data_IF_458745834013
#
_entry.id   IF_458745834013
#
_cell.length_a   1.000
_cell.length_b   1.000
_cell.length_c   1.000
_cell.angle_alpha   90.00
_cell.angle_beta   90.00
_cell.angle_gamma   90.00
#
_symmetry.space_group_name_H-M   'P 1'
#
loop_
_entity.id
_entity.type
_entity.pdbx_description
1 polymer ?
#
# COMPACT_ATOMS: atom_id res chain seq x y z
N UNK A 1 3.66 23.30 20.73
CA UNK A 1 3.71 21.98 19.80
C UNK A 1 2.07 20.73 20.22
N UNK A 2 1.81 20.60 21.76
CA UNK A 2 0.77 19.92 21.70
C UNK A 2 -0.62 19.89 21.44
N UNK A 3 -1.13 21.42 20.93
CA UNK A 3 -2.42 21.86 19.98
C UNK A 3 -2.24 21.30 18.56
N UNK A 4 -0.81 21.31 18.40
CA UNK A 4 -0.86 21.71 16.58
C UNK A 4 -0.70 19.63 16.60
N UNK A 5 -0.65 18.93 17.80
CA UNK A 5 0.00 17.47 17.60
C UNK A 5 -1.68 17.02 18.08
N UNK A 6 -2.38 17.90 18.66
CA UNK A 6 -4.11 17.10 19.10
C UNK A 6 -4.67 17.67 17.54
N UNK A 7 -4.21 18.58 16.46
CA UNK A 7 -4.37 19.48 15.60
C UNK A 7 -4.55 18.01 14.20
N UNK A 8 -3.34 17.30 14.27
CA UNK A 8 -3.24 16.09 13.44
C UNK A 8 -3.64 14.90 13.98
N UNK A 9 -3.60 14.71 15.11
CA UNK A 9 -4.25 13.28 15.38
C UNK A 9 -6.15 13.69 15.22
N UNK A 10 -6.36 14.89 15.39
CA UNK A 10 -8.00 14.95 15.15
C UNK A 10 -8.47 14.91 13.47
N UNK A 11 -6.92 15.33 12.36
CA UNK A 11 -7.32 15.44 10.99
C UNK A 11 -7.05 13.27 10.48
N UNK A 12 -6.02 13.08 11.46
CA UNK A 12 -6.29 11.29 10.95
C UNK A 12 -7.28 10.26 11.94
N UNK A 13 -7.76 10.93 12.74
CA UNK A 13 -9.19 10.17 12.82
C UNK A 13 -10.42 10.31 12.62
N UNK A 14 -11.49 10.16 13.26
CA UNK A 14 -12.70 10.16 12.68
C UNK A 14 -13.82 11.46 13.19
N UNK A 15 -12.70 12.65 13.29
CA UNK A 15 -13.66 14.16 13.47
C UNK A 15 -14.20 14.12 14.62
N UNK A 16 -13.38 13.53 15.47
CA UNK A 16 -14.67 13.95 16.93
C UNK A 16 -13.38 14.52 18.06
N UNK A 17 -13.31 14.82 19.10
CA UNK A 17 -12.83 15.11 20.19
C UNK A 17 -13.14 15.07 21.90
N UNK A 18 -12.49 14.34 22.05
CA UNK A 18 -12.92 13.55 23.67
C UNK A 18 -14.42 12.91 23.47
N UNK A 19 -14.32 12.46 21.82
CA UNK A 19 -15.85 11.93 22.08
C UNK A 19 -17.01 12.64 21.28
N UNK A 20 -16.87 13.88 21.52
CA UNK A 20 -17.96 14.87 20.86
C UNK A 20 -17.44 15.40 19.03
N UNK A 21 -18.40 14.89 18.55
CA UNK A 21 -18.42 15.05 16.89
C UNK A 21 -18.07 16.55 17.06
N UNK A 22 -17.04 17.06 16.29
CA UNK A 22 -16.36 18.40 15.58
C UNK A 22 -16.47 18.23 14.14
N UNK A 23 -16.21 17.64 13.25
CA UNK A 23 -16.71 17.42 11.87
C UNK A 23 -16.95 16.10 11.48
N UNK A 24 -17.78 15.55 10.38
CA UNK A 24 -17.87 14.16 9.72
C UNK A 24 -16.81 13.92 9.30
N UNK A 25 -16.25 12.58 9.55
CA UNK A 25 -15.10 12.07 9.03
C UNK A 25 -15.09 12.07 7.09
N UNK A 26 -16.07 11.99 6.77
CA UNK A 26 -16.63 12.13 5.31
C UNK A 26 -16.08 13.89 4.95
N UNK A 27 -16.79 14.54 5.42
CA UNK A 27 -15.62 16.04 6.13
C UNK A 27 -14.37 16.19 5.74
N UNK A 28 -13.59 15.57 6.76
CA UNK A 28 -12.33 15.46 6.87
C UNK A 28 -11.87 14.69 5.24
N UNK A 29 -11.93 13.52 5.11
CA UNK A 29 -11.89 12.70 3.59
C UNK A 29 -11.96 14.09 2.73
N UNK A 30 -12.47 14.69 2.37
CA UNK A 30 -12.72 15.69 1.75
C UNK A 30 -11.81 16.90 1.71
N UNK A 31 -11.82 17.20 2.84
CA UNK A 31 -10.57 18.27 2.73
C UNK A 31 -9.21 17.52 2.16
N UNK A 32 -8.79 16.15 2.28
CA UNK A 32 -7.45 15.50 1.78
C UNK A 32 -7.15 15.39 0.92
N UNK A 33 -8.56 15.11 0.10
CA UNK A 33 -8.88 14.99 -1.29
C UNK A 33 -8.29 15.76 -2.27
N UNK A 34 -7.40 15.31 -3.16
CA UNK A 34 -7.13 16.35 -4.27
C UNK A 34 -8.93 17.26 -4.74
N UNK A 35 -8.16 18.24 -4.69
CA UNK A 35 -9.56 19.60 -5.70
C UNK A 35 -8.56 20.10 -6.39
N UNK A 36 -7.66 20.46 -6.32
CA UNK A 36 -6.65 21.10 -7.74
C UNK A 36 -5.26 20.83 -7.68
N UNK A 37 -4.53 20.09 -8.66
CA UNK A 37 -3.63 19.47 -9.79
C UNK A 37 -2.48 20.02 -10.20
N UNK A 38 -1.44 20.27 -9.87
CA UNK A 38 -0.12 21.33 -10.31
C UNK A 38 -0.40 20.67 -11.69
N UNK A 39 0.21 21.11 -12.68
CA UNK A 39 0.71 20.58 -14.37
C UNK A 39 1.77 19.96 -14.25
N UNK A 40 2.53 20.02 -12.87
CA UNK A 40 3.56 18.75 -12.38
C UNK A 40 3.17 17.48 -12.50
N UNK A 41 1.69 17.26 -11.73
CA UNK A 41 0.97 16.02 -11.75
C UNK A 41 1.84 15.42 -10.64
N UNK A 42 2.31 16.08 -9.66
CA UNK A 42 3.61 15.68 -8.22
C UNK A 42 2.59 16.51 -6.66
N UNK A 43 2.18 17.74 -6.92
CA UNK A 43 1.84 18.30 -6.04
C UNK A 43 1.01 19.22 -6.46
N UNK A 44 -0.52 19.00 -5.58
CA UNK A 44 -2.09 19.49 -5.73
C UNK A 44 -2.33 19.89 -4.12
N UNK A 45 -3.82 20.61 -4.04
CA UNK A 45 -4.26 21.23 -3.22
C UNK A 45 -5.75 20.42 -2.81
N UNK A 46 -6.03 20.27 -1.37
CA UNK A 46 -7.38 19.77 -1.34
C UNK A 46 -7.63 21.07 -0.68
N UNK A 47 -8.53 21.36 0.71
CA UNK A 47 -9.34 22.18 1.31
C UNK A 47 -8.07 22.91 2.66
N UNK A 48 -7.70 23.47 2.56
CA UNK A 48 -6.68 24.32 3.34
C UNK A 48 -5.01 22.99 3.52
N UNK A 49 -4.95 22.24 2.55
CA UNK A 49 -3.58 21.41 2.58
C UNK A 49 -2.98 21.02 1.08
N UNK A 50 -1.72 20.92 1.62
CA UNK A 50 -1.06 20.48 0.44
C UNK A 50 -1.17 19.30 0.44
N UNK A 51 -1.24 18.25 -0.84
CA UNK A 51 -1.14 17.12 -0.75
C UNK A 51 0.40 16.85 -1.90
N UNK A 52 0.44 16.19 -1.02
CA UNK A 52 2.10 15.37 -2.36
C UNK A 52 2.04 13.57 -2.30
N UNK A 53 2.65 12.86 -3.27
CA UNK A 53 2.97 11.66 -2.99
C UNK A 53 4.54 11.49 -2.63
N UNK A 54 4.92 10.73 -1.67
CA UNK A 54 6.10 10.42 -1.66
C UNK A 54 6.64 9.19 -0.63
N UNK A 55 7.18 8.12 -1.62
CA UNK A 55 7.70 7.17 -1.16
C UNK A 55 6.12 6.46 -1.15
N UNK A 56 5.66 6.19 -2.30
CA UNK A 56 4.15 5.22 -2.48
C UNK A 56 3.09 5.92 -1.62
N UNK A 57 3.39 6.62 -0.61
CA UNK A 57 2.30 7.47 0.53
C UNK A 57 1.51 9.01 -0.01
N UNK A 58 0.65 9.25 0.62
CA UNK A 58 -0.24 9.90 0.42
C UNK A 58 0.26 11.53 1.39
N UNK A 59 0.93 12.33 1.45
CA UNK A 59 1.13 13.50 2.52
C UNK A 59 0.07 14.00 2.01
N UNK A 60 -0.27 14.91 3.15
CA UNK A 60 -1.06 16.15 3.79
C UNK A 60 -0.66 16.89 4.86
N UNK A 61 -0.49 18.13 4.16
CA UNK A 61 -0.18 19.08 5.33
C UNK A 61 0.29 20.79 4.64
N UNK A 62 0.94 21.53 5.75
CA UNK A 62 0.66 22.85 5.45
C UNK A 62 2.26 22.88 5.35
N UNK A 63 2.78 24.56 4.49
CA UNK A 63 4.30 24.87 5.55
C UNK A 63 3.29 26.19 5.72
N UNK A 64 4.52 26.73 6.84
CA UNK A 64 4.20 28.28 7.06
C UNK A 64 5.68 28.70 7.21
N UNK A 65 5.75 30.22 7.11
CA UNK A 65 7.13 31.16 7.00
C UNK A 65 6.47 32.62 6.94
N UNK A 66 7.37 33.05 8.15
CA UNK A 66 7.45 34.93 8.76
C UNK A 66 8.82 34.96 8.44
N UNK A 67 8.95 36.43 8.53
CA UNK A 67 10.45 36.48 8.94
C UNK A 67 11.16 35.84 10.29
N UNK A 68 12.26 34.78 10.11
CA UNK A 68 12.65 34.34 11.30
C UNK A 68 12.25 33.08 11.44
N UNK A 69 11.01 32.64 11.30
CA UNK A 69 10.34 31.23 11.11
C UNK A 69 10.03 30.76 10.09
N UNK A 70 10.21 29.03 9.97
CA UNK A 70 9.81 27.94 8.66
C UNK A 70 9.28 27.39 9.49
N UNK A 71 8.14 26.43 9.15
CA UNK A 71 7.40 25.45 9.42
C UNK A 71 6.81 24.18 8.57
N UNK A 72 6.85 23.28 8.73
CA UNK A 72 5.68 22.73 8.17
C UNK A 72 4.96 21.49 8.98
N UNK A 73 3.69 21.28 9.12
CA UNK A 73 3.12 20.00 9.28
C UNK A 73 2.96 19.04 8.29
N UNK A 74 2.97 17.88 8.47
CA UNK A 74 2.49 16.86 7.62
C UNK A 74 1.98 15.58 8.31
N UNK A 75 1.27 14.77 7.74
CA UNK A 75 0.52 13.55 8.35
C UNK A 75 -0.03 13.22 6.97
N UNK A 76 -0.07 11.41 7.18
CA UNK A 76 -0.28 10.36 6.33
C UNK A 76 -1.59 9.65 7.23
N UNK A 77 -2.69 9.78 6.33
CA UNK A 77 -4.00 9.53 6.71
C UNK A 77 -3.75 8.14 7.18
N UNK A 78 -3.56 7.28 6.17
CA UNK A 78 -3.15 6.03 6.07
C UNK A 78 -2.14 5.24 7.15
N UNK A 79 -1.17 5.77 7.27
CA UNK A 79 -0.26 5.30 8.19
C UNK A 79 -0.67 6.04 9.75
N UNK A 80 -1.46 6.92 9.63
CA UNK A 80 -1.89 7.53 11.11
C UNK A 80 -0.63 7.97 11.32
N UNK A 81 0.39 8.43 10.84
CA UNK A 81 1.47 9.16 11.03
C UNK A 81 1.64 10.97 10.93
N UNK A 82 1.72 11.69 11.61
CA UNK A 82 2.10 12.76 12.03
C UNK A 82 3.52 13.19 12.31
N UNK A 83 4.20 14.18 11.44
CA UNK A 83 5.12 14.58 11.79
C UNK A 83 5.06 16.78 11.69
N UNK A 84 5.54 17.19 12.57
CA UNK A 84 5.93 19.01 13.33
C UNK A 84 7.22 19.17 12.80
N UNK A 85 7.29 19.87 12.44
CA UNK A 85 9.05 20.76 12.64
C UNK A 85 8.71 22.58 12.46
N UNK A 86 9.04 22.70 13.53
CA UNK A 86 8.91 24.03 13.60
C UNK A 86 10.45 24.64 13.94
N UNK A 87 10.77 25.71 13.33
CA UNK A 87 12.48 26.17 12.92
C UNK A 87 12.03 28.15 13.26
N UNK A 88 13.23 28.42 14.03
CA UNK A 88 13.14 29.73 14.36
C UNK A 88 14.72 30.25 13.63
N UNK A 89 14.33 29.89 12.14
CA UNK A 89 15.65 30.29 11.35
C UNK A 89 14.93 30.68 10.14
N UNK A 90 15.38 31.77 8.98
CA UNK A 90 14.76 31.87 7.39
C UNK A 90 15.41 30.95 6.76
N UNK A 91 16.83 30.36 6.72
CA UNK A 91 17.36 28.97 6.36
C UNK A 91 17.09 27.79 6.46
N UNK A 92 16.06 27.70 7.32
CA UNK A 92 15.42 25.87 7.52
C UNK A 92 14.63 25.80 6.88
N UNK A 93 15.26 24.33 6.46
CA UNK A 93 14.09 23.83 5.53
C UNK A 93 12.95 22.21 6.15
N UNK A 94 12.07 22.98 7.14
CA UNK A 94 11.33 21.79 7.53
C UNK A 94 11.05 20.64 6.60
N UNK A 95 10.74 21.44 5.45
CA UNK A 95 10.15 20.31 4.39
C UNK A 95 11.20 18.59 4.04
N UNK A 96 12.58 19.14 4.06
CA UNK A 96 13.19 18.02 4.20
C UNK A 96 14.03 17.00 5.46
N UNK A 97 13.43 18.05 6.78
CA UNK A 97 13.30 17.02 7.88
C UNK A 97 11.89 16.27 7.75
N UNK A 98 10.76 16.94 7.98
CA UNK A 98 9.96 16.10 7.40
C UNK A 98 9.51 14.99 6.43
N UNK A 99 10.48 14.98 5.28
CA UNK A 99 10.62 14.09 3.95
C UNK A 99 11.65 12.68 4.96
N UNK A 100 12.35 12.91 5.76
CA UNK A 100 13.23 11.99 5.92
C UNK A 100 13.11 11.73 7.51
N UNK A 101 11.65 11.88 8.67
CA UNK A 101 11.20 11.41 9.11
C UNK A 101 10.25 10.35 9.23
N UNK A 102 9.32 10.73 7.79
CA UNK A 102 8.64 9.79 7.24
C UNK A 102 9.20 8.12 6.26
N UNK A 103 10.86 8.86 5.96
CA UNK A 103 11.41 7.79 5.06
C UNK A 103 12.19 6.87 5.98
N UNK A 104 12.17 7.80 7.51
CA UNK A 104 13.39 6.28 8.33
C UNK A 104 11.80 5.75 9.27
N UNK A 105 11.05 6.49 9.84
CA UNK A 105 10.13 6.17 11.16
C UNK A 105 8.64 5.18 10.48
N UNK A 106 8.40 5.52 9.26
CA UNK A 106 7.03 5.20 8.47
C UNK A 106 7.19 3.45 8.49
N UNK A 107 8.24 3.18 7.23
CA UNK A 107 8.34 1.71 7.70
C UNK A 107 8.50 0.90 9.07
N UNK A 108 9.54 1.70 9.48
CA UNK A 108 9.58 0.93 11.06
C UNK A 108 8.35 0.80 12.05
N UNK A 109 7.30 1.73 12.09
CA UNK A 109 6.26 2.11 12.57
C UNK A 109 5.09 1.06 11.78
N UNK A 110 5.18 0.79 10.06
CA UNK A 110 4.34 -0.06 10.03
C UNK A 110 4.67 -1.76 9.86
N UNK A 111 5.94 -2.08 10.36
CA UNK A 111 6.82 -3.42 10.48
C UNK A 111 6.02 -3.29 11.65
N UNK A 112 6.36 -2.28 12.90
CA UNK A 112 5.85 -2.90 14.46
C UNK A 112 4.49 -2.95 14.50
N UNK A 113 3.69 -2.74 13.73
CA UNK A 113 2.79 -2.54 14.00
C UNK A 113 1.92 -3.39 13.20
N UNK A 114 2.70 -4.37 12.51
CA UNK A 114 2.14 -5.24 11.14
C UNK A 114 1.63 -6.44 12.31
N UNK A 115 0.39 -7.01 12.22
CA UNK A 115 -0.23 -8.13 12.83
C UNK A 115 0.48 -9.13 12.44
N UNK A 116 1.46 -9.59 13.80
CA UNK A 116 2.17 -11.27 13.68
C UNK A 116 1.35 -11.87 12.88
N UNK A 117 2.12 -12.40 11.68
CA UNK A 117 1.06 -13.36 10.67
C UNK A 117 1.26 -14.65 11.44
N UNK A 118 -0.56 -14.85 11.29
CA UNK A 118 -0.51 -16.25 11.59
C UNK A 118 -0.50 -16.87 10.71
N UNK A 119 0.73 -17.65 10.89
CA UNK A 119 1.04 -18.73 10.30
C UNK A 119 -0.13 -19.66 9.92
N UNK A 120 -0.74 -19.85 8.97
CA UNK A 120 -1.71 -20.35 8.44
C UNK A 120 -1.39 -21.73 7.81
N UNK A 121 -1.51 -23.00 8.47
CA UNK A 121 -0.81 -24.31 8.18
C UNK A 121 -1.62 -24.27 6.66
N UNK A 122 -0.80 -24.45 5.58
CA UNK A 122 -1.38 -23.89 4.14
C UNK A 122 -1.92 -25.36 3.98
N UNK A 123 -3.08 -25.00 2.86
CA UNK A 123 -4.31 -26.09 2.61
C UNK A 123 -3.46 -27.30 1.54
N UNK A 124 -3.17 -28.44 2.82
CA UNK A 124 -2.63 -29.01 1.78
C UNK A 124 -2.77 -29.72 0.24
N UNK A 125 -3.83 -29.23 0.07
CA UNK A 125 -4.17 -29.38 -1.36
C UNK A 125 -3.65 -28.40 -2.42
N UNK A 126 -2.72 -27.18 -2.15
CA UNK A 126 -2.28 -26.51 -2.61
C UNK A 126 -0.71 -26.53 -3.57
N UNK A 127 -0.53 -27.83 -2.82
CA UNK A 127 0.84 -28.40 -3.22
C UNK A 127 0.27 -28.65 -4.73
N UNK A 128 -1.05 -29.04 -5.04
CA UNK A 128 -1.20 -29.66 -6.41
C UNK A 128 -0.80 -28.44 -7.84
N UNK A 129 -1.01 -27.29 -7.41
CA UNK A 129 -1.03 -25.70 -7.53
C UNK A 129 0.78 -25.45 -8.08
N UNK A 130 1.10 -25.70 -7.15
CA UNK A 130 2.93 -25.01 -6.95
C UNK A 130 3.69 -25.46 -8.27
N UNK A 131 4.18 -24.33 -8.78
CA UNK A 131 5.31 -25.04 -9.83
C UNK A 131 5.40 -23.54 -10.90
N UNK A 132 6.71 -23.63 -11.76
CA UNK A 132 6.43 -22.97 -12.83
C UNK A 132 5.36 -22.83 -14.21
N UNK A 133 5.14 -22.27 -14.58
CA UNK A 133 4.20 -21.88 -15.89
C UNK A 133 4.68 -20.85 -16.74
N UNK A 134 4.81 -21.00 -17.46
CA UNK A 134 5.82 -20.92 -18.78
C UNK A 134 4.57 -19.98 -20.32
N UNK A 135 4.61 -19.25 -20.49
CA UNK A 135 4.16 -19.12 -21.61
C UNK A 135 4.61 -17.79 -22.28
N UNK A 136 4.44 -17.21 -23.84
CA UNK A 136 5.46 -16.53 -24.59
C UNK A 136 6.40 -15.03 -24.15
N UNK A 137 5.35 -14.54 -22.94
CA UNK A 137 5.86 -13.12 -22.20
C UNK A 137 6.87 -13.65 -21.21
N UNK A 138 6.76 -14.70 -20.66
CA UNK A 138 7.47 -15.13 -19.55
C UNK A 138 7.59 -16.33 -18.44
N UNK A 139 8.22 -16.63 -17.59
CA UNK A 139 7.66 -17.72 -16.27
C UNK A 139 6.88 -16.89 -14.84
N UNK A 140 5.94 -17.65 -14.75
CA UNK A 140 5.17 -17.31 -13.72
C UNK A 140 5.31 -18.52 -12.28
N UNK A 141 5.77 -18.23 -11.12
CA UNK A 141 5.83 -19.17 -10.11
C UNK A 141 4.99 -18.82 -9.01
N UNK A 142 4.10 -20.32 -8.72
CA UNK A 142 3.38 -20.56 -8.59
C UNK A 142 3.88 -21.44 -6.72
N UNK A 143 3.80 -20.51 -6.14
CA UNK A 143 4.53 -20.77 -4.19
C UNK A 143 3.52 -20.84 -3.77
N UNK A 144 4.01 -21.71 -1.96
CA UNK A 144 3.35 -21.26 -1.31
C UNK A 144 4.76 -20.56 -0.17
N UNK A 145 4.15 -19.52 0.42
CA UNK A 145 4.97 -18.27 0.92
C UNK A 145 4.13 -17.65 2.29
N UNK A 146 4.71 -17.86 3.95
CA UNK A 146 3.82 -17.84 4.87
C UNK A 146 2.65 -18.51 5.25
N UNK A 147 2.26 -19.65 4.55
CA UNK A 147 1.29 -20.54 4.38
C UNK A 147 0.03 -19.98 3.65
N UNK A 148 0.41 -18.93 2.59
CA UNK A 148 -0.71 -18.08 1.52
C UNK A 148 -0.17 -18.76 0.50
N UNK A 149 -0.83 -18.91 -0.17
CA UNK A 149 -0.41 -19.44 -2.10
C UNK A 149 -0.37 -18.46 -2.83
N UNK A 150 0.75 -17.71 -3.64
CA UNK A 150 1.06 -16.69 -4.29
C UNK A 150 1.90 -16.69 -5.42
N UNK A 151 1.13 -15.76 -6.20
CA UNK A 151 1.72 -16.09 -7.61
C UNK A 151 3.22 -14.65 -7.52
N UNK A 152 3.93 -15.25 -8.43
CA UNK A 152 5.49 -14.15 -8.65
C UNK A 152 5.95 -14.06 -10.27
N UNK A 153 6.34 -13.30 -10.68
CA UNK A 153 7.49 -13.23 -11.60
C UNK A 153 8.85 -13.38 -10.85
N UNK A 154 9.12 -14.62 -11.96
CA UNK A 154 10.72 -14.87 -10.85
C UNK A 154 11.66 -13.95 -11.48
N UNK A 155 11.71 -13.02 -12.78
CA UNK A 155 12.53 -12.64 -12.87
C UNK A 155 12.53 -10.82 -12.59
N UNK A 156 11.72 -10.38 -12.06
CA UNK A 156 11.50 -9.26 -11.08
C UNK A 156 12.86 -8.93 -10.60
N UNK A 157 13.31 -7.53 -10.27
CA UNK A 157 14.77 -7.35 -8.91
C UNK A 157 14.32 -7.54 -7.86
N UNK A 158 12.88 -7.29 -7.56
CA UNK A 158 12.66 -7.96 -6.00
C UNK A 158 10.98 -8.43 -6.51
N UNK A 159 11.44 -9.73 -6.32
CA UNK A 159 10.41 -11.13 -6.97
C UNK A 159 9.15 -10.70 -5.83
N UNK A 160 9.79 -10.06 -4.33
CA UNK A 160 9.03 -10.02 -3.48
C UNK A 160 7.83 -8.68 -3.76
N UNK A 161 8.03 -8.08 -4.16
CA UNK A 161 7.60 -6.66 -4.99
C UNK A 161 6.10 -7.58 -5.39
N UNK A 162 6.44 -8.71 -6.86
CA UNK A 162 5.43 -8.82 -7.83
C UNK A 162 4.75 -9.88 -6.89
N UNK A 163 5.11 -9.95 -6.02
CA UNK A 163 3.70 -11.41 -4.86
C UNK A 163 2.36 -10.53 -5.22
N UNK A 164 1.19 -11.81 -5.70
CA UNK A 164 0.14 -11.15 -5.68
C UNK A 164 -0.78 -12.59 -4.60
N UNK A 165 -1.32 -12.47 -3.74
CA UNK A 165 -1.93 -13.75 -3.19
C UNK A 165 -3.14 -14.42 -3.79
N UNK A 166 -3.25 -15.81 -3.92
CA UNK A 166 -4.63 -16.31 -4.63
C UNK A 166 -5.20 -16.63 -3.36
N UNK A 167 -6.98 -16.11 -3.34
CA UNK A 167 -7.57 -16.63 -2.65
C UNK A 167 -8.53 -17.39 -3.19
N UNK A 168 -8.71 -18.60 -2.29
CA UNK A 168 -9.34 -19.43 -3.28
C UNK A 168 -10.75 -19.08 -2.73
N UNK A 169 -11.85 -19.18 -3.98
CA UNK A 169 -13.43 -18.68 -4.03
C UNK A 169 -13.87 -20.48 -4.34
N UNK A 170 -13.42 -21.22 -5.04
CA UNK A 170 -13.94 -22.26 -5.45
C UNK A 170 -12.87 -23.42 -5.55
N UNK A 171 -13.43 -24.54 -5.96
CA UNK A 171 -12.32 -25.87 -6.38
C UNK A 171 -11.51 -25.24 -7.49
N UNK A 172 -10.29 -25.50 -7.19
CA UNK A 172 -9.14 -25.09 -8.60
C UNK A 172 -9.05 -23.60 -9.00
N UNK A 173 -9.68 -22.77 -8.53
CA UNK A 173 -10.29 -21.12 -8.50
C UNK A 173 -10.21 -20.48 -7.57
N UNK A 174 -9.23 -19.42 -7.75
CA UNK A 174 -8.71 -18.42 -6.87
C UNK A 174 -8.75 -16.96 -7.34
N UNK A 175 -9.04 -15.88 -6.30
CA UNK A 175 -8.79 -14.50 -6.63
C UNK A 175 -7.95 -14.12 -6.52
N UNK A 176 -7.50 -13.27 -7.42
CA UNK A 176 -6.12 -12.10 -7.57
C UNK A 176 -5.87 -11.14 -6.77
N UNK A 177 -5.11 -11.16 -5.52
CA UNK A 177 -5.64 -10.12 -4.74
C UNK A 177 -3.90 -9.40 -4.42
N UNK A 178 -3.78 -8.09 -4.24
CA UNK A 178 -2.60 -7.65 -3.92
C UNK A 178 -2.48 -6.64 -3.01
N UNK A 179 -1.38 -6.62 -2.30
CA UNK A 179 -1.77 -5.26 -0.96
C UNK A 179 -1.09 -4.48 -2.00
N UNK A 180 0.09 -4.44 -2.97
CA UNK A 180 0.33 -3.17 -3.34
C UNK A 180 -0.06 -2.98 -5.15
N UNK A 181 0.19 -2.04 -5.77
CA UNK A 181 -0.28 -1.80 -6.89
C UNK A 181 0.45 -2.19 -7.56
N UNK A 182 1.07 -3.64 -8.82
CA UNK A 182 1.73 -4.40 -9.13
C UNK A 182 0.34 -5.06 -10.39
N UNK A 183 0.62 -4.65 -11.68
CA UNK A 183 -0.15 -5.17 -12.75
C UNK A 183 -1.29 -5.38 -12.75
N UNK A 184 -2.18 -5.20 -13.99
CA UNK A 184 -2.97 -5.12 -14.31
C UNK A 184 -4.45 -6.56 -14.02
N UNK A 185 -3.44 -7.24 -13.19
CA UNK A 185 -4.45 -8.49 -13.08
C UNK A 185 -5.13 -8.53 -11.50
N UNK A 186 -5.11 -7.72 -10.86
CA UNK A 186 -5.81 -7.61 -9.81
C UNK A 186 -7.60 -7.56 -9.80
N UNK A 187 -7.86 -8.69 -9.27
CA UNK A 187 -9.44 -9.16 -9.03
C UNK A 187 -9.81 -9.76 -10.04
N UNK A 188 -9.34 -10.12 -10.95
CA UNK A 188 -9.19 -11.30 -11.95
C UNK A 188 -8.88 -12.71 -11.44
N UNK A 189 -9.64 -13.91 -11.86
CA UNK A 189 -9.22 -14.81 -11.23
C UNK A 189 -8.27 -16.00 -11.74
N UNK A 190 -7.50 -16.67 -11.39
CA UNK A 190 -6.86 -17.83 -11.72
C UNK A 190 -7.80 -19.04 -11.42
N UNK A 191 -7.52 -20.37 -12.34
CA UNK A 191 -8.19 -21.52 -12.67
C UNK A 191 -6.94 -22.14 -12.88
N UNK A 192 -6.71 -23.18 -12.50
CA UNK A 192 -5.99 -24.33 -12.64
C UNK A 192 -7.34 -25.88 -12.98
N UNK A 193 -6.19 -26.38 -14.14
CA UNK A 193 -6.57 -27.32 -14.76
C UNK A 193 -5.38 -28.63 -14.26
N UNK A 194 -5.96 -29.73 -13.49
CA UNK A 194 -5.48 -30.63 -13.41
C UNK A 194 -5.44 -31.84 -14.00
N UNK A 195 -4.02 -32.86 -13.60
CA UNK A 195 -4.13 -33.92 -14.85
C UNK A 195 -4.68 -35.53 -13.85
N UNK A 196 -4.44 -36.24 -14.91
CA UNK A 196 -4.75 -37.63 -13.82
C UNK A 196 -3.87 -37.73 -12.35
N UNK A 197 -2.87 -37.28 -12.09
CA UNK A 197 -1.70 -37.43 -10.97
C UNK A 197 -2.37 -36.63 -10.17
N UNK A 198 -3.68 -35.41 -9.97
CA UNK A 198 -4.01 -34.13 -9.61
C UNK A 198 -2.90 -33.35 -9.43
N UNK A 199 -2.32 -33.20 -10.13
CA UNK A 199 -1.17 -31.78 -10.05
C UNK A 199 -1.83 -30.87 -11.18
N UNK A 200 -1.44 -29.74 -11.13
CA UNK A 200 -1.83 -28.99 -12.13
C UNK A 200 -1.04 -29.01 -13.63
N UNK A 201 -1.64 -29.56 -14.66
CA UNK A 201 -0.97 -29.17 -15.80
C UNK A 201 -0.78 -27.55 -16.61
N UNK A 202 -1.81 -26.99 -16.27
CA UNK A 202 -1.68 -25.73 -17.02
C UNK A 202 -2.81 -24.76 -15.92
N UNK A 203 -2.34 -22.95 -15.98
CA UNK A 203 -3.16 -22.12 -15.66
C UNK A 203 -4.08 -21.31 -16.29
N UNK A 204 -5.69 -20.89 -16.20
CA UNK A 204 -5.62 -19.83 -16.91
C UNK A 204 -5.91 -18.65 -16.12
N UNK A 205 -5.66 -17.66 -16.50
CA UNK A 205 -5.84 -15.85 -16.47
C UNK A 205 -6.84 -15.50 -16.99
N UNK A 206 -7.47 -14.88 -16.71
CA UNK A 206 -8.81 -14.42 -17.76
C UNK A 206 -8.95 -15.53 -18.94
N UNK A 207 -8.72 -15.29 -20.26
CA UNK A 207 -8.53 -16.17 -21.36
C UNK A 207 -7.54 -16.82 -21.57
N UNK A 208 -6.10 -16.38 -21.05
CA UNK A 208 -5.31 -16.88 -21.38
C UNK A 208 -4.84 -18.16 -20.68
N UNK A 209 -4.11 -19.22 -21.26
CA UNK A 209 -4.32 -20.37 -20.65
C UNK A 209 -2.18 -20.39 -20.38
N UNK A 210 -1.65 -20.81 -19.54
CA UNK A 210 -0.35 -20.75 -19.39
C UNK A 210 0.02 -22.23 -19.07
N UNK A 211 0.77 -23.67 -19.69
CA UNK A 211 1.56 -23.88 -19.41
C UNK A 211 2.28 -24.60 -18.25
N UNK A 212 1.80 -25.48 -17.21
CA UNK A 212 3.30 -25.51 -16.29
C UNK A 212 4.58 -26.17 -17.08
N UNK A 213 5.21 -26.00 -16.72
CA UNK A 213 6.53 -26.36 -16.62
C UNK A 213 6.70 -27.46 -15.77
N UNK A 214 7.48 -29.06 -16.67
CA UNK A 214 8.03 -30.20 -15.91
C UNK A 214 8.72 -29.98 -14.85
#
# INVERSE_FOLDING_TARGET
MEDLARYLSFHMGDGKVAGKPILKSSTLREMHRVQWLHNDWKNAWGIGFAITRAEGRTLVGHRGWVTGYRTQISFSPEDKMGVIVLTDADDGDPGFYVKQVFALLAPAIKKATAPTPLVAQPDPSWSNYVGTYRDPWGDTEIVVVNGELVMMDPREDDPKGSLVKLVPIEKNKFKIVAETFSSGEIGEFVSFELGADGKAVRMKVGENYTPRLR
#
